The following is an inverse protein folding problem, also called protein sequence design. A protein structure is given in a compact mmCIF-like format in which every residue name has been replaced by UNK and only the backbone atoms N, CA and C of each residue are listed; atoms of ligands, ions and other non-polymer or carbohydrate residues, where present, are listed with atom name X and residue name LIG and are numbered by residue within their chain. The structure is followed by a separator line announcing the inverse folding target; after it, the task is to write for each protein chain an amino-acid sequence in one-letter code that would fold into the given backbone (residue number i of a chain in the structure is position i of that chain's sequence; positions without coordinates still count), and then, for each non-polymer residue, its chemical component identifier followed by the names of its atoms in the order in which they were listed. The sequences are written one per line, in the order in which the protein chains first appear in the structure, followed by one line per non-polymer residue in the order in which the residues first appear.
data_IF_801272383819
#
_entry.id   IF_801272383819
#
_cell.length_a   1.000
_cell.length_b   1.000
_cell.length_c   1.000
_cell.angle_alpha   90.00
_cell.angle_beta   90.00
_cell.angle_gamma   90.00
#
_symmetry.space_group_name_H-M   'P 1'
#
loop_
_entity.id
_entity.type
_entity.pdbx_description
1 polymer ?
#
# COMPACT_ATOMS: atom_id res chain seq x y z
N UNK A 1 9.24 76.82 -0.64
CA UNK A 1 9.84 75.74 0.16
C UNK A 1 9.24 74.61 -0.05
N UNK A 2 9.80 73.44 -0.77
CA UNK A 2 9.75 72.62 -1.13
C UNK A 2 10.52 71.16 -0.19
N UNK A 3 9.22 70.76 0.97
CA UNK A 3 10.04 69.59 1.50
C UNK A 3 9.74 68.42 0.87
N UNK A 4 10.78 67.58 0.43
CA UNK A 4 10.97 66.41 -0.34
C UNK A 4 10.49 65.33 1.18
N UNK A 5 9.65 64.57 1.18
CA UNK A 5 9.51 63.57 2.07
C UNK A 5 10.45 61.78 0.86
N UNK A 6 11.20 61.80 1.25
CA UNK A 6 11.82 60.64 0.70
C UNK A 6 11.79 59.96 1.68
N UNK A 7 10.27 58.83 0.88
CA UNK A 7 10.31 57.27 2.09
C UNK A 7 11.09 56.56 1.20
N UNK A 8 12.32 56.07 1.87
CA UNK A 8 13.03 55.10 1.60
C UNK A 8 11.99 53.25 1.79
N UNK A 9 11.26 53.20 0.82
CA UNK A 9 10.79 51.86 0.97
C UNK A 9 11.41 50.82 0.53
N UNK A 10 12.16 50.03 1.73
CA UNK A 10 12.92 49.02 1.92
C UNK A 10 12.25 47.78 1.11
N UNK A 11 12.16 47.58 0.14
CA UNK A 11 11.57 46.52 -0.02
C UNK A 11 12.22 44.90 0.36
N UNK A 12 11.65 44.48 1.58
CA UNK A 12 11.79 43.48 2.12
C UNK A 12 11.03 42.20 0.57
N UNK A 13 11.97 41.46 0.07
CA UNK A 13 11.56 40.00 -1.25
C UNK A 13 11.07 39.27 -0.04
N UNK A 14 10.32 39.41 0.30
CA UNK A 14 9.60 37.20 0.61
C UNK A 14 9.36 37.09 -0.05
N UNK A 15 10.77 35.93 -0.31
CA UNK A 15 10.94 34.48 -0.61
C UNK A 15 9.37 33.83 -0.59
N UNK A 16 8.67 33.58 -1.47
CA UNK A 16 7.49 32.97 -1.56
C UNK A 16 7.69 31.84 -0.82
N UNK A 17 7.31 31.33 0.48
CA UNK A 17 7.80 29.88 1.25
C UNK A 17 7.19 28.87 0.04
N UNK A 18 8.39 28.08 0.05
CA UNK A 18 8.07 27.35 -1.12
C UNK A 18 7.13 26.52 -0.57
N UNK A 19 5.98 26.10 -0.58
CA UNK A 19 5.38 24.91 -0.46
C UNK A 19 5.78 23.76 -1.01
N UNK A 20 6.57 23.81 -0.84
CA UNK A 20 7.53 22.10 -0.89
C UNK A 20 6.76 20.97 -0.13
N UNK A 21 5.87 20.96 -0.90
CA UNK A 21 4.62 19.71 -0.49
C UNK A 21 5.20 18.28 0.64
N UNK A 22 4.79 18.77 1.86
CA UNK A 22 5.72 17.40 2.63
C UNK A 22 4.83 16.47 1.58
N UNK A 23 5.75 15.25 1.46
CA UNK A 23 5.70 14.30 0.47
C UNK A 23 4.66 13.21 1.19
N UNK A 24 3.78 12.76 0.65
CA UNK A 24 3.22 11.82 1.31
C UNK A 24 3.83 10.65 1.18
N UNK A 25 4.39 10.34 2.28
CA UNK A 25 5.11 9.18 2.72
C UNK A 25 4.65 7.73 2.19
N UNK A 26 3.34 7.53 2.35
CA UNK A 26 2.66 6.64 2.07
C UNK A 26 2.74 6.34 0.47
N UNK A 27 2.38 6.99 -0.50
CA UNK A 27 2.63 7.10 -1.88
C UNK A 27 3.93 7.30 -2.28
N UNK A 28 5.07 7.47 -1.55
CA UNK A 28 6.71 7.42 -1.76
C UNK A 28 6.76 5.38 -1.45
N UNK A 29 6.60 4.87 -0.69
CA UNK A 29 6.11 3.51 0.09
C UNK A 29 5.93 2.95 -1.06
N UNK A 30 4.40 3.00 -1.63
CA UNK A 30 4.10 2.29 -2.80
C UNK A 30 4.97 2.59 -4.27
N UNK A 31 5.28 3.59 -4.41
CA UNK A 31 5.96 3.68 -5.76
C UNK A 31 7.48 3.20 -5.67
N UNK A 32 8.07 2.97 -4.11
CA UNK A 32 9.09 2.24 -3.80
C UNK A 32 8.94 0.69 -4.56
N UNK A 33 8.00 -0.12 -3.96
CA UNK A 33 7.70 -1.09 -4.05
C UNK A 33 6.85 -1.59 -6.02
N UNK A 34 6.38 -0.22 -6.57
CA UNK A 34 6.61 -0.93 -7.91
C UNK A 34 8.11 -0.90 -8.43
N UNK A 35 9.01 0.18 -7.90
CA UNK A 35 10.68 0.18 -8.56
C UNK A 35 11.03 -1.33 -8.29
N UNK A 36 10.67 -1.90 -6.99
CA UNK A 36 11.50 -2.70 -6.33
C UNK A 36 11.14 -3.91 -7.40
N UNK A 37 9.74 -4.35 -7.58
CA UNK A 37 9.05 -4.93 -8.21
C UNK A 37 9.30 -5.08 -9.80
N UNK A 38 9.89 -4.04 -10.66
CA UNK A 38 10.60 -3.67 -12.07
C UNK A 38 11.59 -4.43 -11.79
N UNK A 39 12.37 -3.86 -10.32
CA UNK A 39 14.33 -4.06 -10.56
C UNK A 39 14.27 -6.12 -10.26
N UNK A 40 13.49 -6.61 -9.43
CA UNK A 40 13.15 -7.56 -9.44
C UNK A 40 12.87 -8.91 -10.52
N UNK A 41 12.96 -8.28 -11.70
CA UNK A 41 13.22 -9.11 -12.77
C UNK A 41 11.84 -9.79 -13.03
N UNK A 42 10.56 -8.64 -12.61
CA UNK A 42 8.91 -9.19 -12.85
C UNK A 42 8.85 -9.12 -14.53
N UNK A 43 9.73 -8.76 -15.60
CA UNK A 43 9.00 -8.53 -16.68
C UNK A 43 9.63 -9.88 -17.46
N UNK A 44 10.42 -10.66 -16.54
CA UNK A 44 10.37 -12.26 -16.94
C UNK A 44 8.82 -13.26 -16.79
N UNK A 45 7.87 -12.36 -15.60
CA UNK A 45 6.99 -13.16 -15.42
C UNK A 45 5.71 -12.60 -15.96
N UNK A 46 5.35 -13.55 -16.96
CA UNK A 46 3.85 -12.29 -17.93
C UNK A 46 2.71 -12.02 -17.57
N UNK A 47 2.46 -10.68 -17.50
CA UNK A 47 1.12 -10.72 -17.09
C UNK A 47 1.30 -9.80 -15.90
N UNK A 48 2.38 -8.85 -15.40
CA UNK A 48 2.25 -8.02 -14.46
C UNK A 48 1.28 -7.25 -14.26
N UNK A 49 -0.14 -7.54 -13.75
CA UNK A 49 -0.95 -6.18 -13.31
C UNK A 49 -0.18 -5.47 -11.60
N UNK A 50 -0.35 -4.01 -12.19
CA UNK A 50 0.02 -2.99 -10.51
C UNK A 50 -0.76 -1.93 -10.62
N UNK A 51 -2.06 -1.26 -9.80
CA UNK A 51 -2.50 -0.44 -9.87
C UNK A 51 -2.38 0.02 -8.36
N UNK A 52 -1.58 1.08 -8.45
CA UNK A 52 -2.11 1.69 -6.93
C UNK A 52 -3.18 2.56 -6.66
N UNK A 53 -3.55 3.12 -5.04
CA UNK A 53 -4.53 4.13 -5.06
C UNK A 53 -4.37 5.06 -6.08
N UNK A 54 -5.66 5.88 -6.45
CA UNK A 54 -6.89 5.21 -5.76
C UNK A 54 -7.38 3.66 -6.67
N UNK A 55 -6.72 3.40 -7.81
CA UNK A 55 -7.07 2.39 -8.70
C UNK A 55 -7.17 1.14 -8.45
N UNK A 56 -6.65 1.07 -7.19
CA UNK A 56 -6.61 -0.42 -6.41
C UNK A 56 -7.74 -0.26 -5.88
N UNK A 57 -8.77 0.27 -5.56
CA UNK A 57 -10.04 0.43 -4.64
C UNK A 57 -10.88 0.24 -5.39
N UNK A 58 -12.02 -1.37 -4.57
CA UNK A 58 -12.90 -1.97 -5.54
C UNK A 58 -14.05 -1.61 -4.36
N UNK A 59 -15.35 -2.31 -4.93
CA UNK A 59 -16.77 -2.48 -3.97
C UNK A 59 -16.81 -3.92 -3.80
N UNK A 60 -16.76 -4.54 -2.87
CA UNK A 60 -17.65 -6.34 -2.77
C UNK A 60 -18.28 -6.19 -2.56
N UNK A 61 -19.86 -6.44 -2.62
CA UNK A 61 -21.29 -6.54 -1.75
C UNK A 61 -21.16 -4.81 -1.54
N UNK A 62 -21.22 -5.08 -0.63
CA UNK A 62 -21.75 -3.49 0.28
C UNK A 62 -20.56 -2.94 0.83
N UNK A 63 -19.55 -3.64 0.78
CA UNK A 63 -17.94 -3.91 1.63
C UNK A 63 -17.00 -2.68 1.14
N UNK A 64 -16.44 -1.28 1.15
CA UNK A 64 -15.48 -0.71 0.40
C UNK A 64 -14.25 -1.26 0.95
N UNK A 65 -13.12 -1.95 -0.07
CA UNK A 65 -11.49 -2.31 -0.14
C UNK A 65 -11.16 -0.61 -0.56
N UNK A 66 -10.38 -0.97 0.31
CA UNK A 66 -9.31 0.55 -0.07
C UNK A 66 -7.78 -0.08 0.18
N UNK A 67 -7.40 -0.93 -0.57
CA UNK A 67 -6.01 -1.70 -0.76
C UNK A 67 -5.34 -0.22 -1.12
N UNK A 68 -4.12 -0.49 -0.58
CA UNK A 68 -2.57 0.60 -0.94
C UNK A 68 -2.83 0.61 -2.38
N UNK A 69 -2.04 -0.84 -2.88
CA UNK A 69 -2.06 -0.75 -4.46
C UNK A 69 -2.77 -2.42 -4.32
N UNK A 70 -3.19 -2.77 -5.67
CA UNK A 70 -3.28 -4.15 -6.03
C UNK A 70 -2.01 -4.56 -7.10
N UNK A 71 -2.34 -6.34 -7.18
CA UNK A 71 -1.30 -6.69 -8.07
C UNK A 71 -1.63 -7.89 -8.49
N UNK A 72 -1.75 -8.23 -9.63
CA UNK A 72 -1.20 -9.58 -10.31
C UNK A 72 -0.41 -10.02 -11.15
N UNK A 73 0.12 -11.29 -10.51
CA UNK A 73 1.46 -12.32 -11.59
C UNK A 73 0.97 -13.48 -11.28
N UNK A 74 1.69 -13.64 -12.56
CA UNK A 74 1.85 -15.27 -12.10
C UNK A 74 0.31 -15.79 -11.63
N UNK A 75 -0.46 -15.54 -12.49
CA UNK A 75 -2.02 -16.10 -12.37
C UNK A 75 -2.15 -15.65 -10.54
N UNK A 76 -1.55 -15.38 -9.85
CA UNK A 76 -2.09 -14.86 -8.44
C UNK A 76 -2.62 -13.53 -8.25
N UNK A 77 -2.93 -13.23 -7.73
CA UNK A 77 -3.23 -11.71 -6.85
C UNK A 77 -3.72 -11.38 -5.84
N UNK A 78 -2.74 -10.41 -5.49
CA UNK A 78 -2.75 -9.87 -3.76
C UNK A 78 -3.78 -7.91 -4.10
N UNK A 79 -3.89 -8.24 -2.54
CA UNK A 79 -4.34 -6.66 -2.11
C UNK A 79 -2.73 -6.38 -1.13
N UNK A 80 -2.43 -5.25 -0.96
CA UNK A 80 -1.35 -4.47 -0.63
C UNK A 80 -2.00 -3.42 0.49
N UNK A 81 -1.28 -3.95 1.66
CA UNK A 81 -1.81 -2.94 2.79
C UNK A 81 0.12 -2.54 3.22
N UNK A 82 0.30 -1.18 3.53
CA UNK A 82 2.04 -0.62 3.72
C UNK A 82 1.74 -0.23 4.98
N UNK A 83 1.70 -1.13 6.25
CA UNK A 83 1.73 -0.69 7.56
C UNK A 83 3.53 0.03 7.88
N UNK A 84 3.20 1.21 7.80
CA UNK A 84 4.51 1.72 7.98
C UNK A 84 4.95 2.00 9.81
N UNK A 85 3.83 0.97 10.47
CA UNK A 85 4.10 1.33 12.19
C UNK A 85 3.51 1.93 12.90
N UNK A 86 2.82 2.84 12.57
CA UNK A 86 1.77 4.24 13.32
C UNK A 86 0.41 3.36 13.83
N UNK A 87 -0.36 2.50 12.87
CA UNK A 87 -1.64 1.67 13.05
C UNK A 87 -1.56 1.53 14.39
N UNK A 88 -2.26 0.95 15.12
CA UNK A 88 -2.70 0.26 16.48
C UNK A 88 -3.52 -0.72 16.07
N UNK A 89 -3.40 -1.70 17.32
CA UNK A 89 -4.41 -3.14 17.26
C UNK A 89 -5.58 -2.83 16.58
N UNK A 90 -6.16 -1.95 17.29
CA UNK A 90 -8.09 -2.18 16.97
C UNK A 90 -8.07 -0.93 15.50
N UNK A 91 -6.97 -0.29 14.81
CA UNK A 91 -7.29 -0.32 13.53
C UNK A 91 -6.75 -0.96 12.79
N UNK A 92 -5.52 -1.77 12.87
CA UNK A 92 -5.46 -3.04 12.02
C UNK A 92 -6.34 -4.30 12.22
N UNK A 93 -7.03 -4.50 12.92
CA UNK A 93 -8.25 -5.58 12.86
C UNK A 93 -9.09 -5.01 12.49
N UNK A 94 -9.60 -3.73 12.61
CA UNK A 94 -10.67 -3.22 11.63
C UNK A 94 -10.39 -3.49 9.85
N UNK A 95 -8.93 -2.80 9.55
CA UNK A 95 -8.52 -3.38 8.44
C UNK A 95 -8.64 -4.92 8.05
N UNK A 96 -8.19 -5.64 8.57
CA UNK A 96 -8.24 -7.49 8.31
C UNK A 96 -10.09 -7.48 8.35
N UNK A 97 -10.72 -6.99 9.46
CA UNK A 97 -11.98 -7.57 9.25
C UNK A 97 -12.85 -7.12 8.16
N UNK A 98 -12.62 -5.73 7.58
CA UNK A 98 -13.15 -5.47 6.66
C UNK A 98 -12.68 -6.46 4.71
N UNK A 99 -11.42 -6.98 4.83
CA UNK A 99 -11.24 -7.93 4.05
C UNK A 99 -12.45 -9.51 4.42
N UNK A 100 -12.30 -9.82 5.84
CA UNK A 100 -12.84 -10.69 6.28
C UNK A 100 -14.90 -10.68 5.65
N UNK A 101 -15.13 -9.70 5.99
CA UNK A 101 -16.37 -9.39 5.22
C UNK A 101 -16.07 -9.19 3.54
N UNK A 102 -16.01 -8.94 3.10
CA UNK A 102 -15.71 -9.08 1.79
C UNK A 102 -15.41 -9.98 1.30
N UNK A 103 -14.87 -11.30 1.74
CA UNK A 103 -14.79 -12.41 0.99
C UNK A 103 -15.93 -13.52 1.48
N UNK A 104 -16.60 -12.93 2.93
CA UNK A 104 -17.86 -13.75 3.67
C UNK A 104 -18.97 -13.26 2.50
N UNK A 105 -19.02 -11.84 2.01
CA UNK A 105 -20.20 -11.81 1.52
C UNK A 105 -20.28 -12.62 0.28
N UNK A 106 -19.62 -13.21 -0.48
CA UNK A 106 -19.71 -14.39 -1.45
C UNK A 106 -20.08 -13.03 -2.89
N UNK A 107 -19.37 -12.05 -2.61
CA UNK A 107 -19.95 -11.23 -3.61
C UNK A 107 -18.97 -10.98 -4.66
N UNK A 108 -17.45 -11.64 -4.71
CA UNK A 108 -16.35 -11.52 -5.44
C UNK A 108 -16.94 -12.00 -6.89
N UNK A 109 -16.20 -11.94 -7.93
CA UNK A 109 -16.34 -12.16 -9.18
C UNK A 109 -16.78 -13.61 -9.41
N UNK A 110 -17.62 -14.22 -10.06
CA UNK A 110 -17.71 -16.25 -9.88
C UNK A 110 -16.12 -16.32 -10.78
N UNK A 111 -15.38 -17.74 -10.71
CA UNK A 111 -14.24 -17.62 -11.69
C UNK A 111 -13.28 -17.20 -11.41
N UNK A 112 -13.39 -16.21 -10.54
CA UNK A 112 -11.44 -15.48 -10.04
C UNK A 112 -11.83 -15.80 -8.36
N UNK A 113 -10.08 -16.09 -8.24
CA UNK A 113 -10.03 -16.62 -6.95
C UNK A 113 -9.97 -14.68 -6.23
N UNK A 114 -10.15 -14.72 -5.14
CA UNK A 114 -10.16 -13.47 -3.93
C UNK A 114 -8.75 -13.45 -3.95
N UNK A 115 -8.01 -11.89 -4.03
CA UNK A 115 -7.00 -11.95 -3.99
C UNK A 115 -6.02 -11.91 -2.59
N UNK A 116 -5.10 -12.19 -2.13
CA UNK A 116 -4.90 -12.36 -0.79
C UNK A 116 -4.30 -11.04 -0.50
N UNK A 117 -4.20 -10.86 0.94
CA UNK A 117 -3.97 -9.77 1.70
C UNK A 117 -2.36 -9.66 1.98
N UNK A 118 -1.68 -8.99 1.31
CA UNK A 118 -0.12 -8.94 1.62
C UNK A 118 -0.08 -7.82 2.34
N UNK A 119 0.40 -7.98 3.42
CA UNK A 119 1.03 -6.74 4.91
C UNK A 119 2.03 -6.66 4.14
N UNK A 120 2.54 -5.70 4.18
CA UNK A 120 4.35 -5.12 3.96
C UNK A 120 4.18 -4.01 5.66
N UNK A 121 5.47 -4.46 6.43
CA UNK A 121 6.16 -3.59 7.56
C UNK A 121 7.34 -3.36 7.59
N UNK A 122 7.75 -2.59 8.31
CA UNK A 122 9.37 -2.02 8.49
C UNK A 122 10.20 -3.12 8.88
N UNK A 123 9.72 -3.53 10.06
CA UNK A 123 10.88 -4.21 10.70
C UNK A 123 10.07 -5.21 11.35
N UNK A 124 10.78 -6.25 12.20
CA UNK A 124 10.43 -7.94 12.38
C UNK A 124 9.50 -7.94 13.20
N UNK A 125 9.86 -6.54 14.35
CA UNK A 125 8.82 -6.05 15.42
C UNK A 125 7.57 -6.20 15.05
N UNK A 126 7.30 -5.23 14.15
CA UNK A 126 6.08 -4.70 13.54
C UNK A 126 5.22 -5.97 12.98
N UNK A 127 5.91 -6.57 12.46
CA UNK A 127 5.80 -8.10 11.47
C UNK A 127 5.43 -8.68 12.64
N UNK A 128 5.81 -9.22 13.96
CA UNK A 128 5.61 -10.22 14.69
C UNK A 128 3.95 -10.09 15.24
N UNK A 129 4.06 -8.29 15.38
CA UNK A 129 2.91 -7.28 16.27
C UNK A 129 1.66 -7.88 15.12
N UNK A 130 1.64 -7.82 13.61
CA UNK A 130 0.52 -8.36 13.09
C UNK A 130 0.22 -9.06 12.93
N UNK A 131 1.19 -10.33 12.71
CA UNK A 131 1.06 -11.92 12.79
C UNK A 131 0.43 -12.25 13.99
N UNK A 132 0.22 -11.98 15.30
CA UNK A 132 -0.44 -12.52 16.44
C UNK A 132 -1.81 -11.90 15.79
N UNK A 133 -1.99 -10.52 15.12
CA UNK A 133 -3.35 -9.95 15.17
C UNK A 133 -4.13 -11.02 14.26
N UNK A 134 -3.54 -11.22 13.26
CA UNK A 134 -3.89 -12.15 12.10
C UNK A 134 -4.27 -13.45 12.69
N UNK A 135 -3.47 -13.61 14.02
CA UNK A 135 -3.58 -15.48 14.27
C UNK A 135 -4.79 -15.61 15.30
N UNK A 136 -5.13 -14.61 16.03
CA UNK A 136 -6.27 -14.00 16.94
C UNK A 136 -7.29 -14.02 15.88
N UNK A 137 -7.60 -13.59 14.68
CA UNK A 137 -8.59 -13.47 14.17
C UNK A 137 -8.59 -15.09 13.45
N UNK A 138 -7.63 -15.61 13.14
CA UNK A 138 -7.73 -17.56 12.34
C UNK A 138 -7.58 -17.42 11.15
N UNK A 139 -7.46 -16.29 10.53
CA UNK A 139 -7.29 -15.75 8.95
C UNK A 139 -5.69 -15.89 8.55
N UNK A 140 -4.92 -17.02 8.50
CA UNK A 140 -3.77 -17.05 7.97
C UNK A 140 -3.77 -17.38 6.66
N UNK A 141 -4.64 -17.94 6.40
CA UNK A 141 -4.80 -17.95 4.72
C UNK A 141 -5.18 -17.12 3.98
N UNK A 142 -5.81 -16.22 4.61
CA UNK A 142 -6.21 -14.73 3.38
C UNK A 142 -5.21 -13.93 3.80
N UNK A 143 -4.26 -13.45 5.01
CA UNK A 143 -3.45 -12.52 5.24
C UNK A 143 -1.78 -13.10 5.58
N UNK A 144 -1.03 -12.60 4.54
CA UNK A 144 0.23 -12.87 5.03
C UNK A 144 1.08 -11.30 5.09
N UNK A 145 1.84 -11.14 6.22
CA UNK A 145 3.14 -10.39 6.55
C UNK A 145 4.67 -10.72 6.01
N UNK A 146 5.53 -9.66 5.56
CA UNK A 146 6.61 -9.84 4.93
C UNK A 146 7.31 -8.19 5.73
N UNK A 147 8.66 -8.24 5.86
CA UNK A 147 9.04 -6.81 5.56
C UNK A 147 9.04 -5.90 4.44
N UNK A 148 9.04 -4.86 3.96
CA UNK A 148 8.39 -3.98 2.59
C UNK A 148 9.78 -4.33 2.37
N UNK A 149 11.28 -4.82 2.67
CA UNK A 149 12.16 -4.88 2.08
C UNK A 149 12.14 -6.44 1.39
N UNK A 150 11.20 -7.05 1.83
CA UNK A 150 11.29 -8.50 0.98
C UNK A 150 9.96 -8.45 -0.03
N UNK A 151 9.24 -7.69 -0.08
CA UNK A 151 7.81 -7.84 -0.56
C UNK A 151 7.66 -7.99 -2.17
N UNK A 152 8.73 -7.70 -2.82
CA UNK A 152 9.08 -7.75 -4.31
C UNK A 152 9.19 -9.26 -4.51
N UNK A 153 10.36 -9.83 -3.43
CA UNK A 153 10.84 -11.44 -3.73
C UNK A 153 9.76 -12.40 -3.00
N UNK A 154 8.65 -11.95 -2.45
CA UNK A 154 7.83 -12.39 -1.79
C UNK A 154 6.37 -12.69 -2.79
N UNK A 155 6.20 -11.67 -3.56
CA UNK A 155 5.48 -11.54 -4.82
C UNK A 155 5.77 -12.14 -6.00
N UNK A 156 7.22 -12.06 -6.51
CA UNK A 156 7.89 -13.44 -7.38
C UNK A 156 7.91 -14.76 -7.63
N UNK A 157 8.37 -14.65 -5.81
CA UNK A 157 9.10 -16.40 -5.81
C UNK A 157 7.18 -17.03 -6.23
N UNK A 158 5.96 -16.65 -5.45
CA UNK A 158 4.91 -17.12 -5.17
C UNK A 158 4.20 -17.41 -6.51
N UNK A 159 4.59 -16.06 -7.81
CA UNK A 159 4.24 -16.49 -9.18
C UNK A 159 4.78 -17.26 -9.95
N UNK A 160 6.54 -17.37 -9.29
CA UNK A 160 7.14 -18.63 -9.99
C UNK A 160 6.69 -20.10 -9.70
N UNK A 161 6.48 -20.29 -8.20
CA UNK A 161 5.94 -21.45 -7.89
C UNK A 161 4.29 -21.93 -8.36
N UNK A 162 3.67 -20.80 -9.35
CA UNK A 162 2.10 -21.05 -9.29
C UNK A 162 2.17 -21.48 -10.50
N UNK A 163 3.48 -21.60 -11.49
CA UNK A 163 3.32 -21.84 -12.90
C UNK A 163 4.15 -23.66 -13.46
N UNK A 164 4.21 -24.21 -12.06
CA UNK A 164 4.57 -25.46 -12.13
C UNK A 164 3.29 -26.36 -12.15
#
# INVERSE_FOLDING_TARGET
MWGAYGDSVEYVYQLPRSSARTPDMHCLDVSELWVRLVESNTKLVDGLTFLPEPWSHTKVGHVQLKPDAYIEVGGVSYFLELDRGSEWETQLTAKCRRYIQAIDSGHWPEGRAFPLVLWTVPDDARKRYLDNIIKKLGEQDLFSTVLFSEAAERVVGHAALSQV
#
